data_IF_490542870486
#
_entry.id   IF_490542870486
#
_cell.length_a   1.000
_cell.length_b   1.000
_cell.length_c   1.000
_cell.angle_alpha   90.00
_cell.angle_beta   90.00
_cell.angle_gamma   90.00
#
_symmetry.space_group_name_H-M   'P 1'
#
loop_
_entity.id
_entity.type
_entity.pdbx_description
1 polymer ?
#
# COMPACT_ATOMS: atom_id res chain seq x y z
N UNK A 1 5.00 -21.95 9.76
CA UNK A 1 3.94 -21.84 10.25
C UNK A 1 3.71 -22.43 11.40
N UNK A 2 2.93 -22.27 12.57
CA UNK A 2 2.45 -22.95 13.38
C UNK A 2 1.22 -24.08 12.90
N UNK A 3 1.66 -25.26 13.52
CA UNK A 3 0.68 -26.32 12.77
C UNK A 3 -0.66 -25.66 13.18
N UNK A 4 -1.06 -25.14 14.28
CA UNK A 4 -2.06 -24.60 14.79
C UNK A 4 -2.35 -23.36 14.50
N UNK A 5 -1.97 -22.60 13.54
CA UNK A 5 -2.18 -21.42 12.79
C UNK A 5 -3.29 -21.18 11.82
N UNK A 6 -4.47 -20.45 12.41
CA UNK A 6 -5.66 -20.35 11.75
C UNK A 6 -5.77 -19.31 10.96
N UNK A 7 -4.70 -18.42 9.56
CA UNK A 7 -5.00 -17.45 8.93
C UNK A 7 -6.22 -17.11 8.39
N UNK A 8 -7.16 -17.77 7.83
CA UNK A 8 -8.70 -17.31 7.48
C UNK A 8 -8.77 -16.96 8.11
N UNK A 9 -9.41 -17.80 9.78
CA UNK A 9 -10.07 -17.25 10.44
C UNK A 9 -9.84 -16.03 10.90
N UNK A 10 -8.58 -15.56 11.55
CA UNK A 10 -7.95 -14.45 11.63
C UNK A 10 -8.19 -12.99 11.23
N UNK A 11 -8.18 -13.81 9.63
CA UNK A 11 -9.09 -12.23 8.89
C UNK A 11 -10.09 -12.35 9.20
N UNK A 12 -11.08 -12.96 9.01
CA UNK A 12 -12.16 -12.98 8.80
C UNK A 12 -12.67 -12.15 10.70
N UNK A 13 -12.70 -12.82 11.61
CA UNK A 13 -12.62 -12.53 12.62
C UNK A 13 -11.83 -10.80 12.81
N UNK A 14 -10.54 -10.67 12.50
CA UNK A 14 -10.26 -8.83 12.51
C UNK A 14 -11.12 -8.31 11.98
N UNK A 15 -12.14 -8.45 10.72
CA UNK A 15 -12.88 -7.72 10.23
C UNK A 15 -14.31 -7.64 10.66
N UNK A 16 -14.45 -8.62 11.59
CA UNK A 16 -15.75 -8.75 12.78
C UNK A 16 -15.84 -7.51 13.79
N UNK A 17 -14.04 -7.58 14.50
CA UNK A 17 -14.01 -7.01 15.44
C UNK A 17 -14.15 -5.85 15.10
N UNK A 18 -13.22 -5.33 14.04
CA UNK A 18 -12.84 -3.94 13.82
C UNK A 18 -14.53 -3.04 13.12
N UNK A 19 -15.43 -3.68 12.51
CA UNK A 19 -16.47 -3.44 12.09
C UNK A 19 -17.52 -3.16 13.73
N UNK A 20 -17.62 -4.04 14.53
CA UNK A 20 -17.87 -4.00 16.21
C UNK A 20 -17.38 -2.51 16.34
N UNK A 21 -16.04 -2.20 16.68
CA UNK A 21 -15.46 -0.74 17.29
C UNK A 21 -15.82 0.34 16.64
N UNK A 22 -15.34 0.19 15.25
CA UNK A 22 -15.30 1.70 14.22
C UNK A 22 -17.06 1.44 13.54
N UNK A 23 -17.91 0.75 13.79
CA UNK A 23 -18.75 0.77 12.50
C UNK A 23 -18.44 0.61 10.48
N UNK A 24 -17.52 0.64 10.57
CA UNK A 24 -16.76 0.46 9.28
C UNK A 24 -16.20 -1.22 9.19
N UNK A 25 -16.54 -1.33 7.89
CA UNK A 25 -15.84 -2.86 7.24
C UNK A 25 -14.80 -3.00 6.58
N UNK A 26 -13.54 -3.61 6.67
CA UNK A 26 -12.95 -4.09 6.22
C UNK A 26 -12.86 -4.64 4.80
N UNK A 27 -12.06 -4.30 4.01
CA UNK A 27 -12.51 -5.05 2.36
C UNK A 27 -11.28 -5.48 1.66
N UNK A 28 -10.37 -4.75 2.09
CA UNK A 28 -8.90 -4.86 0.96
C UNK A 28 -7.88 -5.34 2.42
N UNK A 29 -7.20 -6.35 2.24
CA UNK A 29 -5.93 -6.74 2.81
C UNK A 29 -5.04 -6.70 1.99
N UNK A 30 -3.97 -5.76 2.35
CA UNK A 30 -2.62 -5.75 1.20
C UNK A 30 -1.82 -6.65 2.20
N UNK A 31 -1.30 -7.07 1.56
CA UNK A 31 0.15 -7.81 1.86
C UNK A 31 1.37 -8.28 1.06
N UNK A 32 2.36 -8.61 1.36
CA UNK A 32 3.59 -8.89 0.24
C UNK A 32 3.37 -10.44 0.47
N UNK A 33 3.97 -11.13 -0.92
CA UNK A 33 4.00 -12.50 -1.41
C UNK A 33 4.43 -13.50 -0.49
N UNK A 34 5.50 -13.45 0.32
CA UNK A 34 6.25 -14.23 1.18
C UNK A 34 4.73 -14.22 2.14
N UNK A 35 4.12 -13.09 3.01
CA UNK A 35 2.79 -13.34 3.91
C UNK A 35 2.15 -14.14 3.13
N UNK A 36 1.78 -13.78 2.15
CA UNK A 36 0.49 -14.55 1.53
C UNK A 36 1.29 -16.03 1.11
N UNK A 37 2.07 -15.84 0.97
CA UNK A 37 2.45 -17.47 0.60
C UNK A 37 2.64 -18.49 2.24
N UNK A 38 2.61 -17.74 3.00
CA UNK A 38 2.92 -18.34 4.46
C UNK A 38 1.18 -18.80 4.73
N UNK A 39 -0.10 -17.78 3.80
CA UNK A 39 -1.36 -18.33 4.59
C UNK A 39 -1.88 -19.73 3.75
N UNK A 40 -1.06 -19.87 2.01
CA UNK A 40 -1.37 -20.51 1.54
C UNK A 40 -0.78 -21.60 1.49
N UNK A 41 0.17 -22.09 2.60
CA UNK A 41 0.93 -23.11 3.15
C UNK A 41 0.18 -23.78 4.00
N UNK A 42 -0.71 -22.77 5.30
CA UNK A 42 -1.36 -23.34 6.33
C UNK A 42 -1.95 -24.55 6.05
N UNK A 43 -2.30 -25.53 6.92
CA UNK A 43 -2.73 -26.60 6.67
C UNK A 43 -4.32 -26.26 7.07
N UNK A 44 -4.58 -25.61 7.78
CA UNK A 44 -6.17 -25.31 8.10
C UNK A 44 -6.83 -24.38 7.14
N UNK A 45 -5.88 -23.61 6.14
CA UNK A 45 -6.30 -23.01 5.11
C UNK A 45 -6.56 -23.97 3.95
N UNK A 46 -5.78 -24.91 3.73
CA UNK A 46 -6.55 -26.16 2.88
C UNK A 46 -7.09 -26.80 3.19
N UNK A 47 -7.64 -27.29 4.71
CA UNK A 47 -8.84 -27.95 4.96
C UNK A 47 -10.02 -26.98 4.58
N UNK A 48 -9.85 -25.91 5.13
CA UNK A 48 -11.36 -24.77 4.70
C UNK A 48 -11.88 -25.00 3.55
N UNK A 49 -10.66 -24.76 2.70
CA UNK A 49 -10.95 -24.14 1.37
C UNK A 49 -11.30 -25.00 0.55
N UNK A 50 -10.74 -26.34 0.64
CA UNK A 50 -11.28 -27.81 0.29
C UNK A 50 -12.00 -28.58 0.59
N UNK A 51 -12.51 -27.90 1.90
CA UNK A 51 -13.61 -28.54 2.31
C UNK A 51 -12.84 -30.48 2.83
N UNK A 52 -11.89 -30.55 3.12
CA UNK A 52 -11.58 -31.91 3.42
C UNK A 52 -11.59 -32.23 4.94
N UNK A 53 -11.68 -32.90 5.67
CA UNK A 53 -11.97 -33.39 7.33
C UNK A 53 -10.65 -34.29 7.60
N UNK A 54 -10.06 -34.74 6.39
CA UNK A 54 -8.78 -35.21 6.70
C UNK A 54 -8.05 -34.70 5.42
N UNK A 55 -6.59 -33.93 5.49
CA UNK A 55 -5.46 -33.86 4.59
C UNK A 55 -5.10 -34.51 4.31
N UNK A 56 -4.79 -35.02 3.21
CA UNK A 56 -3.94 -35.82 2.61
C UNK A 56 -2.44 -35.00 2.09
N UNK A 57 -1.15 -35.14 2.83
CA UNK A 57 -0.43 -33.81 2.43
C UNK A 57 -0.06 -34.26 0.95
N UNK A 58 0.51 -32.85 0.22
CA UNK A 58 1.18 -32.99 -1.08
C UNK A 58 0.12 -32.18 -1.59
N UNK A 59 -1.38 -31.60 -1.61
CA UNK A 59 -2.06 -30.98 -2.29
C UNK A 59 -1.35 -29.14 -2.13
N UNK A 60 -1.66 -28.71 -3.18
CA UNK A 60 -1.29 -27.21 -3.22
C UNK A 60 -2.01 -25.96 -3.82
N UNK A 61 -3.06 -25.46 -3.16
CA UNK A 61 -3.58 -24.26 -3.18
C UNK A 61 -3.97 -23.30 -3.95
N UNK A 62 -4.70 -23.33 -5.21
CA UNK A 62 -4.11 -22.14 -5.93
C UNK A 62 -4.65 -21.07 -5.43
N UNK A 63 -4.21 -19.41 -5.37
CA UNK A 63 -4.05 -18.50 -5.25
C UNK A 63 -5.86 -17.89 -5.07
N UNK A 64 -6.05 -18.54 -6.43
CA UNK A 64 -7.33 -18.06 -6.86
C UNK A 64 -8.37 -18.81 -6.03
N UNK A 65 -8.60 -20.18 -5.73
CA UNK A 65 -9.42 -20.41 -4.81
C UNK A 65 -9.47 -20.22 -3.55
N UNK A 66 -7.99 -19.85 -2.91
CA UNK A 66 -8.53 -18.55 -1.57
C UNK A 66 -8.74 -17.20 -1.54
N UNK A 67 -8.94 -16.61 -2.80
CA UNK A 67 -8.93 -15.62 -2.86
C UNK A 67 -10.58 -15.41 -3.16
N UNK A 68 -11.53 -16.57 -3.93
CA UNK A 68 -12.69 -16.69 -4.18
C UNK A 68 -13.25 -16.84 -2.70
N UNK A 69 -12.68 -17.80 -1.87
CA UNK A 69 -13.04 -18.17 -1.00
C UNK A 69 -13.44 -17.22 0.34
N UNK A 70 -12.15 -15.91 0.31
CA UNK A 70 -12.15 -14.99 1.24
C UNK A 70 -12.99 -13.62 0.55
N UNK A 71 -13.34 -13.68 -0.74
CA UNK A 71 -14.49 -13.08 -1.46
C UNK A 71 -16.12 -13.04 -0.77
N UNK A 72 -16.19 -14.59 -1.23
CA UNK A 72 -17.41 -14.62 -0.17
C UNK A 72 -17.75 -14.06 0.92
N UNK A 73 -16.77 -13.82 1.74
CA UNK A 73 -16.57 -13.23 3.37
C UNK A 73 -16.59 -11.72 2.62
N UNK A 74 -16.24 -10.99 1.82
CA UNK A 74 -16.28 -9.78 1.52
C UNK A 74 -14.86 -9.12 1.72
N UNK A 75 -13.83 -9.95 1.48
CA UNK A 75 -12.73 -9.82 1.87
C UNK A 75 -11.64 -9.59 0.57
N UNK A 76 -11.27 -8.77 -0.03
CA UNK A 76 -9.95 -8.80 -0.91
C UNK A 76 -9.01 -8.23 -0.72
N UNK A 77 -7.98 -9.60 -1.52
CA UNK A 77 -6.69 -9.89 -1.24
C UNK A 77 -5.71 -8.96 -2.31
N UNK A 78 -5.03 -8.14 -1.35
CA UNK A 78 -4.14 -7.56 -2.42
C UNK A 78 -2.47 -7.83 -2.28
N UNK A 79 -2.14 -8.25 -3.45
CA UNK A 79 -0.58 -8.92 -3.11
C UNK A 79 0.63 -7.36 -3.15
N UNK A 80 0.98 -7.15 -2.97
CA UNK A 80 1.73 -5.47 -3.26
C UNK A 80 2.95 -5.82 -2.42
N UNK A 81 3.93 -5.99 -3.97
CA UNK A 81 5.15 -6.33 -3.87
C UNK A 81 5.97 -4.94 -4.32
N UNK A 82 5.86 -4.01 -3.80
CA UNK A 82 7.04 -2.86 -4.19
C UNK A 82 7.57 -2.27 -3.22
N UNK A 83 8.79 -2.07 -3.72
CA UNK A 83 10.12 -1.94 -3.51
C UNK A 83 10.58 -0.12 -3.12
N UNK A 84 11.52 -0.30 -2.12
CA UNK A 84 11.64 1.11 -1.51
C UNK A 84 13.19 1.34 -1.38
N UNK A 85 14.34 1.97 -1.25
CA UNK A 85 15.31 2.28 -1.02
C UNK A 85 15.53 3.26 -0.07
N UNK A 86 15.29 2.40 1.52
CA UNK A 86 15.76 3.42 2.57
C UNK A 86 16.69 4.24 2.43
N UNK A 87 16.82 5.68 2.73
CA UNK A 87 17.64 6.71 2.85
C UNK A 87 18.79 6.60 3.79
N UNK A 88 18.52 6.08 4.95
CA UNK A 88 18.77 5.95 6.16
C UNK A 88 19.96 4.62 6.47
N UNK A 89 19.81 3.47 5.53
CA UNK A 89 20.47 2.11 5.35
C UNK A 89 21.33 1.96 3.74
N UNK A 90 20.34 2.58 3.15
CA UNK A 90 20.86 2.00 1.76
C UNK A 90 20.16 0.87 0.68
N UNK A 91 19.09 0.56 1.87
CA UNK A 91 18.85 -0.78 2.00
C UNK A 91 17.38 -0.81 1.12
N UNK A 92 17.24 -2.19 -0.37
CA UNK A 92 15.80 -1.96 -0.86
C UNK A 92 14.90 -2.94 0.25
N UNK A 93 14.07 -2.32 0.64
CA UNK A 93 12.63 -3.11 1.73
C UNK A 93 11.60 -2.87 0.77
N UNK A 94 10.39 -3.71 1.59
CA UNK A 94 9.17 -3.93 0.80
C UNK A 94 8.71 -2.95 1.57
N UNK A 95 7.44 -2.12 0.82
CA UNK A 95 6.40 -0.87 1.25
C UNK A 95 5.92 -1.51 2.41
N UNK A 96 5.47 -2.70 2.12
CA UNK A 96 4.64 -3.71 3.69
C UNK A 96 5.61 -5.02 3.44
N UNK A 97 6.11 -4.78 4.89
CA UNK A 97 7.11 -6.11 5.58
C UNK A 97 6.25 -6.97 5.67
N UNK A 98 7.05 -7.96 5.35
CA UNK A 98 6.94 -9.39 6.24
C UNK A 98 5.52 -9.68 7.17
N UNK A 99 5.31 -10.18 7.43
CA UNK A 99 4.17 -10.67 8.77
C UNK A 99 3.65 -9.50 8.89
N UNK A 100 3.32 -8.65 8.14
CA UNK A 100 1.94 -7.62 8.01
C UNK A 100 1.21 -7.23 7.32
N UNK A 101 0.26 -7.06 7.81
CA UNK A 101 -0.79 -7.53 6.51
C UNK A 101 -1.71 -5.70 7.07
N UNK A 102 -1.60 -5.01 5.47
CA UNK A 102 -2.31 -3.46 5.61
C UNK A 102 -3.43 -3.96 5.37
N UNK A 103 -4.82 -3.35 6.35
CA UNK A 103 -6.35 -3.55 6.41
C UNK A 103 -6.96 -1.96 6.26
N UNK A 104 -7.99 -2.54 5.10
CA UNK A 104 -8.45 -0.77 4.29
C UNK A 104 -9.54 -0.83 4.39
N UNK A 105 -10.96 -0.18 4.24
CA UNK A 105 -12.26 0.04 4.23
C UNK A 105 -12.25 0.50 2.85
N UNK A 106 -13.07 -0.11 1.80
CA UNK A 106 -13.17 0.20 0.48
C UNK A 106 -14.20 1.15 0.99
N UNK A 107 -14.14 2.42 0.06
CA UNK A 107 -15.01 3.15 -0.40
C UNK A 107 -14.98 4.62 0.67
N UNK A 108 -13.87 4.51 1.43
CA UNK A 108 -14.03 5.74 2.54
C UNK A 108 -12.54 6.45 2.25
N UNK A 109 -12.99 8.15 2.00
CA UNK A 109 -11.93 8.90 2.00
C UNK A 109 -10.60 8.86 2.78
N UNK A 110 -9.35 8.37 2.66
CA UNK A 110 -7.76 8.32 3.31
C UNK A 110 -7.70 9.50 3.71
N UNK A 111 -7.23 10.73 2.40
CA UNK A 111 -6.71 11.77 2.40
C UNK A 111 -6.72 12.09 1.20
N UNK A 112 -5.65 13.20 1.18
CA UNK A 112 -5.13 14.46 -0.01
C UNK A 112 -4.07 14.98 0.07
N UNK A 113 -3.68 15.04 -1.20
CA UNK A 113 -2.24 15.47 -1.81
C UNK A 113 -2.38 17.09 -1.91
N UNK A 114 -1.74 18.00 -0.82
CA UNK A 114 -2.04 19.07 -0.45
C UNK A 114 -0.68 19.95 -1.45
N UNK A 115 -0.75 20.75 -1.98
CA UNK A 115 0.49 21.52 -3.28
C UNK A 115 0.42 22.43 -1.78
N UNK A 116 1.87 22.88 -1.67
CA UNK A 116 2.18 24.25 -1.64
C UNK A 116 3.06 25.00 -2.84
N UNK A 117 3.37 26.62 -2.01
CA UNK A 117 3.87 27.01 -3.06
C UNK A 117 5.45 26.81 -3.30
N UNK A 118 6.08 26.21 -4.43
CA UNK A 118 7.77 26.49 -4.53
C UNK A 118 8.37 28.03 -4.24
N UNK A 119 9.39 27.45 -3.73
CA UNK A 119 10.17 28.82 -3.78
C UNK A 119 10.66 29.86 -5.24
N UNK A 120 10.30 28.74 -6.15
CA UNK A 120 10.13 29.93 -7.63
C UNK A 120 8.93 30.41 -7.76
N UNK A 121 8.00 30.09 -7.48
CA UNK A 121 6.20 30.61 -7.15
C UNK A 121 6.75 31.68 -6.12
N UNK A 122 7.04 32.34 -5.45
CA UNK A 122 7.52 32.83 -4.11
C UNK A 122 8.66 33.96 -4.69
N UNK A 123 9.35 33.45 -5.58
CA UNK A 123 10.36 34.50 -5.87
C UNK A 123 9.84 35.33 -6.88
N UNK A 124 9.16 35.16 -7.48
CA UNK A 124 7.93 36.08 -8.46
C UNK A 124 8.71 36.64 -9.68
N UNK A 125 10.21 36.31 -9.52
CA UNK A 125 11.51 37.38 -10.83
C UNK A 125 12.66 36.62 -10.57
N UNK A 126 12.54 35.63 -11.46
CA UNK A 126 14.18 35.11 -11.23
C UNK A 126 14.63 35.91 -12.78
N UNK A 127 15.91 36.54 -12.63
CA UNK A 127 16.35 37.35 -14.02
C UNK A 127 16.88 37.12 -15.20
N UNK A 128 16.79 36.04 -15.30
CA UNK A 128 17.47 35.38 -16.04
C UNK A 128 16.84 33.84 -16.94
N UNK A 129 15.70 33.82 -16.79
CA UNK A 129 14.80 32.63 -17.12
C UNK A 129 13.51 32.80 -17.91
N UNK A 130 12.57 31.84 -17.89
CA UNK A 130 11.25 31.89 -17.97
C UNK A 130 10.35 30.68 -17.33
N UNK A 131 9.69 31.31 -16.22
CA UNK A 131 8.91 31.15 -15.26
C UNK A 131 7.87 30.49 -15.83
N UNK A 132 7.23 28.90 -15.26
CA UNK A 132 6.02 28.52 -15.79
C UNK A 132 5.63 28.29 -14.63
N UNK A 133 4.09 28.60 -14.92
CA UNK A 133 3.28 27.64 -13.07
C UNK A 133 2.23 26.77 -13.81
N UNK A 134 2.42 25.45 -13.99
CA UNK A 134 1.61 24.30 -14.43
C UNK A 134 0.30 24.92 -13.30
N UNK A 135 0.42 24.48 -12.18
CA UNK A 135 -0.66 24.59 -11.20
C UNK A 135 0.40 25.03 -9.82
N UNK A 136 -0.69 25.01 -8.68
CA UNK A 136 -0.20 25.52 -7.46
C UNK A 136 0.72 24.29 -7.20
N UNK A 137 1.89 24.44 -6.71
CA UNK A 137 2.97 23.95 -6.31
C UNK A 137 3.59 22.84 -7.03
N UNK A 138 3.97 23.15 -8.55
CA UNK A 138 4.05 22.56 -9.97
C UNK A 138 4.88 24.11 -10.67
N UNK A 139 6.10 24.13 -10.15
CA UNK A 139 6.67 25.25 -10.94
C UNK A 139 7.35 24.70 -12.18
N UNK A 140 7.78 25.00 -13.55
CA UNK A 140 8.90 24.80 -14.43
C UNK A 140 9.46 25.93 -14.41
N UNK A 141 10.92 26.29 -14.25
CA UNK A 141 12.16 27.12 -15.01
C UNK A 141 12.91 26.55 -15.46
N UNK A 142 12.68 27.41 -16.74
CA UNK A 142 13.84 27.31 -18.10
C UNK A 142 14.99 28.53 -18.31
N UNK A 143 16.25 28.46 -18.04
CA UNK A 143 17.39 29.08 -18.70
C UNK A 143 18.02 28.50 -19.30
N UNK A 144 18.73 29.66 -20.07
CA UNK A 144 20.06 29.27 -21.26
C UNK A 144 21.37 29.82 -20.57
N UNK A 145 22.40 28.89 -20.42
CA UNK A 145 23.66 29.23 -20.43
C UNK A 145 24.50 29.45 -21.70
N UNK A 146 25.30 30.33 -21.76
CA UNK A 146 26.13 31.04 -23.45
C UNK A 146 27.00 30.12 -23.12
N UNK A 147 27.93 29.55 -22.09
CA UNK A 147 29.23 28.86 -22.91
C UNK A 147 29.39 27.61 -21.39
N UNK A 148 29.14 26.02 -22.15
CA UNK A 148 28.75 26.09 -23.34
C UNK A 148 27.45 26.55 -23.50
N UNK A 149 26.55 26.54 -24.77
CA UNK A 149 25.37 26.93 -25.02
C UNK A 149 24.27 25.74 -24.74
N UNK A 150 23.72 25.82 -23.76
CA UNK A 150 22.85 24.73 -23.30
C UNK A 150 21.71 25.47 -22.41
N UNK A 151 20.38 24.38 -22.20
CA UNK A 151 19.03 25.20 -22.31
C UNK A 151 18.94 24.04 -20.39
N UNK A 152 18.61 24.52 -19.59
CA UNK A 152 18.50 23.82 -18.36
C UNK A 152 17.03 24.12 -17.99
N UNK A 153 16.17 22.86 -18.14
CA UNK A 153 14.99 22.68 -17.63
C UNK A 153 14.73 22.09 -15.81
N UNK A 154 14.54 23.26 -15.00
CA UNK A 154 14.43 22.41 -13.31
C UNK A 154 12.47 22.79 -13.58
N UNK A 155 12.18 21.41 -12.87
CA UNK A 155 11.15 21.06 -12.35
C UNK A 155 10.98 20.79 -10.85
N UNK A 156 10.33 21.95 -10.15
CA UNK A 156 9.89 21.77 -9.01
C UNK A 156 8.77 21.48 -8.37
N UNK A 157 8.24 20.48 -7.19
CA UNK A 157 7.43 20.24 -6.79
C UNK A 157 7.28 20.50 -5.15
N UNK A 158 6.14 21.08 -4.41
CA UNK A 158 5.94 21.15 -2.84
C UNK A 158 4.44 20.41 -2.71
N UNK A 159 4.66 19.21 -2.31
CA UNK A 159 2.93 18.53 -1.56
C UNK A 159 3.46 17.91 -0.41
N UNK A 160 2.10 17.77 0.35
CA UNK A 160 1.93 16.97 1.40
C UNK A 160 1.22 16.01 1.52
N UNK A 161 1.33 14.78 1.36
CA UNK A 161 0.18 13.85 1.56
C UNK A 161 -0.20 14.01 3.11
N UNK A 162 -1.45 14.30 3.15
CA UNK A 162 -2.98 13.74 4.32
C UNK A 162 -2.99 12.88 4.47
N UNK A 163 -3.42 12.42 5.87
CA UNK A 163 -4.25 11.53 5.75
C UNK A 163 -4.64 11.73 7.32
N UNK A 164 -6.55 11.55 6.70
CA UNK A 164 -7.61 11.68 7.70
C UNK A 164 -8.45 10.52 7.95
N UNK A 165 -8.09 9.27 7.29
CA UNK A 165 -9.22 8.35 7.38
C UNK A 165 -8.45 7.45 8.53
N UNK A 166 -7.54 7.66 9.78
CA UNK A 166 -7.39 6.53 10.61
C UNK A 166 -8.31 5.18 11.07
N UNK A 167 -9.74 6.28 11.45
CA UNK A 167 -11.03 5.14 11.49
C UNK A 167 -10.83 4.34 10.78
N UNK A 168 -10.43 3.92 9.62
CA UNK A 168 -10.70 3.10 8.22
C UNK A 168 -9.88 2.45 7.73
N UNK A 169 -9.02 2.41 8.66
CA UNK A 169 -7.46 1.54 8.58
C UNK A 169 -6.90 0.70 9.84
N UNK A 170 -6.45 -0.48 9.46
CA UNK A 170 -6.01 -0.93 10.50
C UNK A 170 -4.66 -1.79 10.44
N UNK A 171 -3.85 -2.16 11.23
CA UNK A 171 -2.65 -3.08 10.86
C UNK A 171 -2.69 -4.55 11.43
N UNK A 172 -2.61 -5.50 10.65
CA UNK A 172 -2.43 -6.57 11.78
C UNK A 172 -1.21 -7.07 11.10
N UNK A 173 -0.28 -7.87 12.57
CA UNK A 173 0.91 -8.25 12.69
C UNK A 173 0.91 -9.92 12.57
N UNK A 174 0.93 -10.85 11.55
CA UNK A 174 1.09 -12.25 11.44
C UNK A 174 2.42 -12.85 11.76
N UNK A 175 2.64 -13.31 12.61
CA UNK A 175 3.48 -14.09 13.44
C UNK A 175 3.52 -15.50 12.67
#
# INVERSE_FOLDING_TARGET
>A
VPETATPLDDLIETRRNFAKKTGYSLTRFSMNTETWEMVLKAEDTKKQVLGITAYTGGIRLQQSQVTEYLRGYGIEIEVYDKLYVDPADGQTKYFIPTGIVSCQCAGVYLGDYVFGKTPEERSGSLTDGNLSIVETGIAVYTYATNHPINTHCVVSMIGLPTFEGMDSVAVMKVM
#
